data_IF_282588666738
#
_entry.id   IF_282588666738
#
_cell.length_a   1.000
_cell.length_b   1.000
_cell.length_c   1.000
_cell.angle_alpha   90.00
_cell.angle_beta   90.00
_cell.angle_gamma   90.00
#
_symmetry.space_group_name_H-M   'P 1'
#
loop_
_entity.id
_entity.type
_entity.pdbx_description
1 polymer ?
#
# COMPACT_ATOMS: atom_id res chain seq x y z
N UNK A 1 4.60 14.20 -0.23
CA UNK A 1 5.85 14.07 -0.53
C UNK A 1 6.60 13.50 0.96
N UNK A 2 6.39 13.27 2.02
CA UNK A 2 7.24 12.67 2.87
C UNK A 2 7.25 11.55 3.09
N UNK A 3 6.24 10.48 2.76
CA UNK A 3 5.64 8.99 2.61
C UNK A 3 6.88 8.37 2.30
N UNK A 4 7.05 8.29 0.95
CA UNK A 4 7.71 8.30 -0.16
C UNK A 4 9.21 8.54 0.06
N UNK A 5 9.57 9.20 0.99
CA UNK A 5 10.88 9.64 1.23
C UNK A 5 11.29 8.82 2.71
N UNK A 6 10.33 8.20 3.16
CA UNK A 6 10.53 7.35 4.36
C UNK A 6 10.22 5.92 4.71
N UNK A 7 9.58 5.69 3.73
CA UNK A 7 9.15 4.45 3.52
C UNK A 7 9.07 4.08 1.54
N UNK A 8 9.67 4.30 1.07
CA UNK A 8 10.08 4.08 -0.35
C UNK A 8 9.91 2.75 -0.47
N UNK A 9 9.83 1.73 -0.11
CA UNK A 9 9.96 0.06 0.15
C UNK A 9 8.85 -0.28 -0.29
N UNK A 10 7.66 0.33 0.38
CA UNK A 10 6.49 -0.01 1.01
C UNK A 10 4.93 0.45 -0.45
N UNK A 11 5.82 1.64 -1.33
CA UNK A 11 5.16 1.19 -2.41
C UNK A 11 5.49 0.23 -3.34
N UNK A 12 3.59 0.11 -4.00
CA UNK A 12 3.64 -0.85 -4.87
C UNK A 12 3.03 -0.62 -6.59
N UNK A 13 3.58 -0.09 -7.82
CA UNK A 13 3.38 0.55 -8.68
C UNK A 13 2.45 -0.57 -9.84
N UNK A 14 1.34 0.21 -10.28
CA UNK A 14 0.87 -0.63 -11.76
C UNK A 14 1.43 0.35 -12.61
N UNK A 15 2.18 0.36 -13.78
CA UNK A 15 2.60 0.92 -15.16
C UNK A 15 1.50 0.14 -15.94
N UNK A 16 0.85 0.46 -16.94
CA UNK A 16 0.31 0.51 -18.36
C UNK A 16 1.64 0.55 -18.91
N UNK A 17 2.35 -1.07 -20.14
CA UNK A 17 3.51 -0.79 -20.66
C UNK A 17 3.33 -0.06 -21.71
N UNK A 18 2.18 0.07 -22.70
CA UNK A 18 2.25 0.93 -23.95
C UNK A 18 2.64 2.33 -23.52
N UNK A 19 1.96 3.04 -22.67
CA UNK A 19 2.12 4.58 -21.95
C UNK A 19 3.25 4.93 -21.20
N UNK A 20 3.72 3.88 -20.73
CA UNK A 20 3.94 3.99 -19.31
C UNK A 20 3.55 4.53 -18.28
N UNK A 21 2.15 4.88 -18.32
CA UNK A 21 1.23 5.74 -17.40
C UNK A 21 1.08 4.88 -16.04
N UNK A 22 1.03 5.28 -15.19
CA UNK A 22 0.87 4.73 -13.64
C UNK A 22 -0.77 4.72 -13.58
N UNK A 23 -1.27 3.10 -13.66
CA UNK A 23 -2.56 3.22 -13.61
C UNK A 23 -3.04 3.00 -12.67
N UNK A 24 -2.06 2.96 -11.30
CA UNK A 24 -2.50 2.28 -9.78
C UNK A 24 -1.70 2.31 -9.09
N UNK A 25 -1.57 2.25 -7.51
CA UNK A 25 -0.62 2.21 -7.15
C UNK A 25 -1.05 1.78 -5.53
N UNK A 26 -0.56 1.19 -4.41
CA UNK A 26 -0.84 0.99 -3.23
C UNK A 26 0.26 1.62 -2.43
N UNK A 27 0.28 2.23 -0.89
CA UNK A 27 1.20 2.91 -0.24
C UNK A 27 0.89 2.09 1.04
N UNK A 28 2.43 2.52 2.18
CA UNK A 28 1.53 2.04 3.54
C UNK A 28 2.95 2.22 4.25
N UNK A 29 3.19 1.64 5.37
CA UNK A 29 4.30 1.73 6.42
C UNK A 29 3.94 0.34 7.23
N UNK A 30 5.39 -0.27 7.46
CA UNK A 30 5.27 -1.45 8.51
C UNK A 30 5.62 -0.85 10.53
N UNK A 31 5.08 -1.61 10.66
CA UNK A 31 4.93 -0.94 11.91
C UNK A 31 4.76 -2.46 13.34
N UNK A 32 4.84 -2.43 14.38
CA UNK A 32 4.79 -4.00 15.25
C UNK A 32 3.34 -3.82 15.90
N UNK A 33 3.17 -2.87 15.22
CA UNK A 33 1.29 -2.59 16.14
C UNK A 33 0.63 -3.06 15.43
N UNK A 34 -0.54 -3.55 15.93
CA UNK A 34 -1.65 -4.61 15.55
C UNK A 34 -2.84 -4.25 14.96
N UNK A 35 -3.02 -2.71 15.71
CA UNK A 35 -4.40 -2.39 15.20
C UNK A 35 -3.89 -0.91 14.33
N UNK A 36 -4.80 -0.50 13.85
CA UNK A 36 -4.56 0.56 12.36
C UNK A 36 -5.59 1.75 12.90
N UNK A 37 -4.55 2.79 13.01
CA UNK A 37 -5.19 4.02 13.59
C UNK A 37 -4.72 5.30 13.22
N UNK A 38 -5.83 6.44 12.87
CA UNK A 38 -5.61 7.31 11.98
C UNK A 38 -4.06 8.22 11.86
N UNK A 39 -3.53 8.14 12.69
CA UNK A 39 -1.86 8.90 12.50
C UNK A 39 -1.53 8.29 11.84
N UNK A 40 -1.52 6.84 11.36
CA UNK A 40 -0.71 6.40 10.32
C UNK A 40 -0.80 7.17 8.68
N UNK A 41 -1.77 7.94 8.72
CA UNK A 41 -2.29 8.79 7.43
C UNK A 41 -1.28 9.96 7.43
N UNK A 42 -1.06 10.69 8.43
CA UNK A 42 -0.39 11.69 8.94
C UNK A 42 0.87 11.70 9.23
N UNK A 43 1.53 10.57 10.01
CA UNK A 43 2.63 10.71 10.60
C UNK A 43 3.44 9.46 10.10
N UNK A 44 4.39 9.62 8.90
CA UNK A 44 5.22 9.15 8.35
C UNK A 44 6.72 8.58 9.45
N UNK A 45 6.83 8.98 9.95
CA UNK A 45 8.02 8.64 11.00
C UNK A 45 7.63 7.22 12.09
N UNK A 46 6.29 7.09 12.24
CA UNK A 46 5.65 5.94 12.20
C UNK A 46 6.23 4.56 11.74
N UNK A 47 6.75 4.67 10.89
CA UNK A 47 7.66 3.46 9.90
C UNK A 47 8.34 2.94 10.65
N UNK A 48 8.66 1.50 10.82
CA UNK A 48 9.58 1.18 11.28
C UNK A 48 10.00 -0.29 10.55
N UNK A 49 11.20 0.11 9.39
CA UNK A 49 11.69 -0.89 8.40
C UNK A 49 10.95 -2.32 9.04
N UNK A 50 11.67 -2.58 10.16
CA UNK A 50 11.39 -3.89 10.88
C UNK A 50 10.32 -4.24 11.11
N UNK A 51 9.24 -3.81 11.25
CA UNK A 51 7.58 -4.00 11.79
C UNK A 51 6.98 -4.87 11.35
N UNK A 52 6.58 -5.83 12.03
CA UNK A 52 6.03 -7.19 11.40
C UNK A 52 4.77 -6.90 10.55
N UNK A 53 3.92 -6.05 10.88
CA UNK A 53 3.28 -5.51 9.78
C UNK A 53 3.11 -4.48 9.26
N UNK A 54 1.89 -4.48 8.09
CA UNK A 54 2.13 -3.58 6.99
C UNK A 54 0.82 -2.65 7.15
N UNK A 55 0.94 -1.69 7.32
CA UNK A 55 -0.31 -1.03 7.05
C UNK A 55 -0.64 -0.17 6.19
N UNK A 56 -1.30 -0.43 5.17
CA UNK A 56 -2.00 -0.09 3.74
C UNK A 56 -2.58 1.10 4.31
N UNK A 57 -2.24 2.18 3.33
CA UNK A 57 -3.12 3.57 3.72
C UNK A 57 -4.21 3.91 2.22
N UNK A 58 -3.36 3.57 1.05
CA UNK A 58 -4.36 3.71 0.07
C UNK A 58 -3.93 3.12 -1.17
N UNK A 59 -5.17 2.91 -1.28
CA UNK A 59 -5.15 1.77 -3.13
C UNK A 59 -6.16 2.42 -3.66
N UNK A 60 -5.14 3.18 -5.12
CA UNK A 60 -5.62 3.93 -6.10
C UNK A 60 -5.28 3.04 -7.19
N UNK A 61 -6.54 3.55 -8.40
CA UNK A 61 -6.54 2.97 -9.51
C UNK A 61 -7.57 3.91 -10.58
N UNK A 62 -6.66 4.43 -11.73
CA UNK A 62 -7.12 5.67 -12.36
C UNK A 62 -8.76 5.17 -12.81
N UNK A 63 -9.93 5.81 -12.80
CA UNK A 63 -10.95 5.31 -13.18
C UNK A 63 -11.17 4.82 -14.34
N UNK A 64 -10.27 4.90 -15.82
CA UNK A 64 -10.08 4.36 -16.84
C UNK A 64 -9.41 2.75 -17.13
N UNK A 65 -8.96 2.44 -15.57
CA UNK A 65 -8.22 1.01 -15.32
C UNK A 65 -9.21 0.55 -13.98
N UNK A 66 -10.27 1.00 -14.18
CA UNK A 66 -11.13 0.38 -12.81
C UNK A 66 -12.26 -0.48 -13.31
N UNK A 67 -12.76 -1.66 -12.70
CA UNK A 67 -13.92 -3.11 -13.28
C UNK A 67 -13.14 -3.60 -13.94
N UNK A 68 -11.59 -3.88 -13.94
CA UNK A 68 -10.77 -5.42 -14.83
C UNK A 68 -10.31 -5.76 -13.83
N UNK A 69 -10.46 -5.91 -12.16
CA UNK A 69 -9.72 -6.39 -11.27
C UNK A 69 -8.26 -5.92 -11.25
N UNK A 70 -7.71 -4.54 -12.07
CA UNK A 70 -6.40 -4.45 -11.42
C UNK A 70 -6.29 -4.27 -10.21
N UNK A 71 -6.80 -3.65 -9.48
CA UNK A 71 -7.02 -3.37 -7.61
C UNK A 71 -6.50 -4.99 -6.55
N UNK A 72 -7.19 -5.59 -7.68
CA UNK A 72 -7.37 -6.62 -6.67
C UNK A 72 -5.31 -7.76 -7.22
N UNK A 73 -5.26 -7.20 -8.30
CA UNK A 73 -4.05 -7.73 -8.71
C UNK A 73 -2.77 -7.27 -7.98
N UNK A 74 -3.23 -5.65 -7.55
CA UNK A 74 -2.18 -4.87 -6.74
C UNK A 74 -2.08 -5.56 -5.42
N UNK A 75 -3.37 -5.45 -5.03
CA UNK A 75 -2.96 -6.49 -3.52
C UNK A 75 -2.24 -7.43 -3.33
N UNK A 76 -2.66 -8.79 -4.32
CA UNK A 76 -2.23 -9.62 -4.30
C UNK A 76 -0.76 -9.71 -4.69
N UNK A 77 -0.03 -9.02 -5.75
CA UNK A 77 1.14 -9.67 -5.59
C UNK A 77 2.06 -8.71 -4.29
N UNK A 78 0.98 -7.58 -3.86
CA UNK A 78 2.46 -6.82 -2.83
C UNK A 78 1.94 -7.93 -2.02
N UNK A 79 0.79 -8.78 -1.36
CA UNK A 79 1.14 -9.45 -0.48
C UNK A 79 1.83 -10.75 -0.84
N UNK A 80 2.33 -11.19 -1.66
CA UNK A 80 3.01 -12.00 -2.58
C UNK A 80 4.87 -11.73 -1.93
N UNK A 81 4.80 -10.12 -2.66
CA UNK A 81 5.70 -9.84 -2.41
C UNK A 81 6.63 -9.43 -0.87
N UNK A 82 5.10 -8.92 0.03
CA UNK A 82 5.66 -9.18 1.80
C UNK A 82 6.02 -10.50 2.40
N UNK A 83 4.91 -11.26 1.48
CA UNK A 83 5.04 -12.72 2.43
C UNK A 83 6.85 -12.87 2.58
N UNK A 84 7.64 -13.01 1.24
CA UNK A 84 8.79 -13.35 0.77
C UNK A 84 9.60 -12.54 1.88
N UNK A 85 9.32 -10.72 2.24
CA UNK A 85 9.89 -10.48 3.49
C UNK A 85 9.57 -10.58 4.50
N UNK A 86 8.91 -11.60 5.06
CA UNK A 86 8.56 -12.52 6.19
C UNK A 86 7.95 -11.72 7.00
N UNK A 87 6.86 -10.75 6.35
CA UNK A 87 5.76 -9.41 7.00
C UNK A 87 4.85 -10.84 7.64
N UNK A 88 4.18 -10.55 8.46
CA UNK A 88 3.00 -10.97 9.27
C UNK A 88 1.95 -11.07 8.47
N UNK A 89 1.31 -9.61 8.41
CA UNK A 89 0.50 -9.05 8.53
C UNK A 89 0.07 -8.06 7.43
N UNK A 90 -0.67 -7.56 6.50
CA UNK A 90 -0.96 -6.49 5.78
C UNK A 90 -2.76 -6.20 6.12
N UNK A 91 -3.08 -5.01 7.18
CA UNK A 91 -3.64 -4.57 7.59
C UNK A 91 -4.01 -3.76 6.39
N UNK A 92 -5.55 -3.28 6.35
CA UNK A 92 -6.09 -2.40 5.33
C UNK A 92 -7.84 -1.83 5.80
N UNK A 93 -7.85 -0.65 6.35
CA UNK A 93 -9.30 -0.29 6.49
C UNK A 93 -10.28 0.55 5.40
N UNK A 94 -10.89 0.10 5.16
CA UNK A 94 -12.24 1.07 4.23
C UNK A 94 -12.89 2.29 4.80
N UNK A 95 -12.81 3.25 4.53
CA UNK A 95 -13.41 4.12 4.78
C UNK A 95 -15.28 3.89 4.51
N UNK A 96 -16.46 3.29 5.21
CA UNK A 96 -17.67 3.43 4.46
C UNK A 96 -17.59 5.04 3.92
N UNK A 97 -18.04 5.08 2.56
CA UNK A 97 -18.35 6.00 2.52
C UNK A 97 -20.31 6.31 3.03
N UNK A 98 -20.47 7.71 3.63
CA UNK A 98 -21.69 8.19 4.06
C UNK A 98 -22.33 8.39 2.64
#
# INVERSE_FOLDING_TARGET
MERISVAPDLFYVAIEKESGKMAGFLDGIATDEMVFRDEFFTDASLHNPKGRNIMLLGLDVLPEFRKIGLAREIVWNYCRREEKKERKRLVLTCNEKR
#
